data_IF_917089247306
#
_entry.id   IF_917089247306
#
_cell.length_a   1.000
_cell.length_b   1.000
_cell.length_c   1.000
_cell.angle_alpha   90.00
_cell.angle_beta   90.00
_cell.angle_gamma   90.00
#
_symmetry.space_group_name_H-M   'P 1'
#
loop_
_entity.id
_entity.type
_entity.pdbx_description
1 polymer ?
#
# COMPACT_ATOMS: atom_id res chain seq x y z
N UNK A 1 32.05 -12.87 25.50
CA UNK A 1 30.45 -12.74 25.61
C UNK A 1 30.03 -11.58 24.40
N UNK A 2 29.76 -12.27 22.91
CA UNK A 2 29.47 -11.33 22.09
C UNK A 2 28.40 -10.97 21.75
N UNK A 3 27.97 -9.45 22.48
CA UNK A 3 26.89 -8.97 22.30
C UNK A 3 26.21 -9.05 20.64
N UNK A 4 25.31 -10.59 20.43
CA UNK A 4 24.33 -10.24 19.52
C UNK A 4 23.23 -8.80 19.57
N UNK A 5 23.50 -8.14 19.38
CA UNK A 5 22.48 -7.00 18.66
C UNK A 5 21.68 -7.10 17.44
N UNK A 6 21.13 -8.21 18.02
CA UNK A 6 19.76 -8.10 16.94
C UNK A 6 18.63 -7.21 17.01
N UNK A 7 18.40 -5.99 16.42
CA UNK A 7 17.34 -5.21 16.00
C UNK A 7 16.13 -5.71 16.89
N UNK A 8 15.97 -5.59 18.05
CA UNK A 8 14.95 -5.91 18.71
C UNK A 8 13.15 -5.71 18.17
N UNK A 9 13.55 -4.93 17.50
CA UNK A 9 12.47 -4.46 15.97
C UNK A 9 12.05 -5.42 15.17
N UNK A 10 13.34 -6.18 14.70
CA UNK A 10 12.74 -7.38 13.51
C UNK A 10 11.72 -8.62 14.26
N UNK A 11 11.73 -8.76 15.20
CA UNK A 11 11.25 -9.93 16.13
C UNK A 11 9.92 -9.59 17.14
N UNK A 12 10.08 -8.59 16.96
CA UNK A 12 8.69 -7.82 17.26
C UNK A 12 7.68 -7.51 16.05
N UNK A 13 8.28 -7.56 15.07
CA UNK A 13 7.10 -7.48 13.58
C UNK A 13 6.62 -9.21 13.27
N UNK A 14 7.98 -10.22 13.52
CA UNK A 14 7.69 -11.39 13.21
C UNK A 14 6.89 -12.11 14.02
N UNK A 15 7.09 -12.50 15.25
CA UNK A 15 6.11 -12.73 16.47
C UNK A 15 4.46 -13.15 16.12
N UNK A 16 3.71 -11.53 16.19
CA UNK A 16 2.42 -11.85 15.59
C UNK A 16 2.07 -12.77 14.61
N UNK A 17 3.19 -12.45 13.65
CA UNK A 17 2.54 -13.14 12.32
C UNK A 17 2.90 -14.82 12.39
N UNK A 18 3.91 -15.08 13.14
CA UNK A 18 3.98 -16.29 13.27
C UNK A 18 3.24 -17.38 14.38
N UNK A 19 2.72 -16.14 15.51
CA UNK A 19 1.87 -16.53 16.65
C UNK A 19 0.34 -16.86 15.57
N UNK A 20 -0.17 -16.13 14.80
CA UNK A 20 -1.55 -16.18 13.78
C UNK A 20 -1.34 -16.98 12.71
N UNK A 21 0.07 -17.42 12.64
CA UNK A 21 -0.19 -18.13 11.61
C UNK A 21 -0.45 -18.67 10.24
N UNK A 22 -1.96 -19.35 10.79
CA UNK A 22 -3.20 -19.34 10.16
C UNK A 22 -3.52 -18.32 9.13
N UNK A 23 -4.02 -17.50 9.95
CA UNK A 23 -4.21 -15.89 9.23
C UNK A 23 -2.92 -15.38 8.14
N UNK A 24 -1.61 -15.33 8.83
CA UNK A 24 -0.74 -14.93 7.60
C UNK A 24 -0.56 -15.88 6.62
N UNK A 25 -1.10 -16.97 6.72
CA UNK A 25 -0.22 -17.94 5.56
C UNK A 25 -2.01 -17.45 4.44
N UNK A 26 -2.98 -17.49 5.08
CA UNK A 26 -3.94 -16.74 4.20
C UNK A 26 -3.67 -15.57 3.50
N UNK A 27 -3.45 -14.21 4.28
CA UNK A 27 -3.04 -13.31 3.86
C UNK A 27 -1.89 -13.43 3.22
N UNK A 28 -0.88 -13.92 3.19
CA UNK A 28 0.26 -13.79 2.81
C UNK A 28 0.46 -14.84 1.26
N UNK A 29 -0.46 -15.92 0.89
CA UNK A 29 -0.66 -16.39 -0.32
C UNK A 29 -1.85 -15.51 -0.84
N UNK A 30 -2.60 -14.63 -0.86
CA UNK A 30 -3.38 -14.02 -1.43
C UNK A 30 -2.50 -12.51 -1.85
N UNK A 31 -1.77 -12.34 -0.85
CA UNK A 31 -0.92 -10.77 -1.45
C UNK A 31 0.23 -11.26 -2.67
N UNK A 32 0.60 -12.69 -2.32
CA UNK A 32 1.59 -13.10 -3.34
C UNK A 32 0.97 -12.98 -5.17
N UNK A 33 -0.60 -14.04 -4.54
CA UNK A 33 -1.30 -14.91 -5.91
C UNK A 33 -2.21 -13.90 -6.06
N UNK A 34 -2.60 -12.77 -5.78
CA UNK A 34 -3.73 -11.96 -5.65
C UNK A 34 -3.49 -10.61 -5.55
N UNK A 35 -1.69 -10.24 -5.88
CA UNK A 35 -1.50 -8.95 -5.72
C UNK A 35 -2.67 -7.70 -6.77
N UNK A 36 -2.46 -8.14 -7.99
CA UNK A 36 -3.76 -7.00 -8.34
C UNK A 36 -5.13 -6.39 -8.33
N UNK A 37 -5.48 -7.99 -7.03
CA UNK A 37 -6.91 -7.08 -6.15
C UNK A 37 -6.55 -6.36 -4.88
N UNK A 38 -5.27 -6.60 -4.67
CA UNK A 38 -4.95 -5.83 -3.40
C UNK A 38 -5.21 -4.22 -3.50
N UNK A 39 -5.04 -3.51 -4.55
CA UNK A 39 -5.41 -2.22 -4.51
C UNK A 39 -6.60 -2.17 -4.30
N UNK A 40 -7.63 -2.83 -4.82
CA UNK A 40 -9.36 -2.58 -5.11
C UNK A 40 -9.92 -3.02 -3.36
N UNK A 41 -9.25 -3.91 -3.36
CA UNK A 41 -9.26 -5.04 -2.09
C UNK A 41 -9.27 -3.65 -1.19
N UNK A 42 -7.95 -3.26 -0.92
CA UNK A 42 -7.42 -2.37 0.44
C UNK A 42 -8.58 -1.17 0.30
N UNK A 43 -8.68 -0.62 -1.05
CA UNK A 43 -9.50 0.53 -0.91
C UNK A 43 -10.86 0.74 -0.52
N UNK A 44 -11.62 -0.34 -0.72
CA UNK A 44 -12.73 -0.79 -0.42
C UNK A 44 -13.28 -0.92 1.04
N UNK A 45 -11.55 -2.11 1.33
CA UNK A 45 -12.16 -2.61 3.14
C UNK A 45 -11.72 -0.96 4.12
N UNK A 46 -10.40 0.35 3.25
CA UNK A 46 -10.38 0.83 4.30
C UNK A 46 -11.50 2.26 3.98
N UNK A 47 -12.26 1.91 2.63
CA UNK A 47 -13.54 3.25 2.78
C UNK A 47 -14.93 2.41 3.50
N UNK A 48 -14.58 1.04 3.50
CA UNK A 48 -16.39 0.18 4.43
C UNK A 48 -15.49 0.87 6.03
N UNK A 49 -14.40 0.73 5.97
CA UNK A 49 -13.84 0.55 7.81
C UNK A 49 -14.33 2.74 8.04
N UNK A 50 -13.82 3.13 7.06
CA UNK A 50 -13.93 4.67 7.34
C UNK A 50 -15.44 5.49 7.30
N UNK A 51 -16.20 4.38 6.68
CA UNK A 51 -17.72 4.55 6.62
C UNK A 51 -18.65 4.14 8.03
N UNK A 52 -18.40 3.06 8.49
CA UNK A 52 -18.69 2.28 9.36
C UNK A 52 -18.36 3.27 10.84
N UNK A 53 -17.01 2.99 10.92
CA UNK A 53 -16.49 3.35 12.19
C UNK A 53 -16.55 5.14 12.38
N UNK A 54 -16.50 5.99 11.87
CA UNK A 54 -16.15 7.31 11.41
C UNK A 54 -17.33 8.23 10.87
N UNK A 55 -17.25 8.06 9.85
CA UNK A 55 -18.21 9.02 9.02
C UNK A 55 -19.91 8.28 9.42
N UNK A 56 -19.90 7.28 9.55
CA UNK A 56 -21.59 6.90 9.91
C UNK A 56 -22.00 7.73 11.11
N UNK A 57 -21.26 7.58 12.53
CA UNK A 57 -21.28 7.92 13.79
C UNK A 57 -21.36 9.44 14.27
N UNK A 58 -20.40 10.33 13.02
CA UNK A 58 -20.34 11.94 12.77
C UNK A 58 -21.59 11.80 11.90
N UNK A 59 -22.03 11.26 10.99
CA UNK A 59 -23.79 11.63 10.18
C UNK A 59 -24.29 11.63 11.41
N UNK A 60 -24.91 10.80 12.55
CA UNK A 60 -25.33 10.26 13.54
C UNK A 60 -25.88 11.93 14.01
N UNK A 61 -24.47 12.55 14.65
CA UNK A 61 -24.14 13.23 15.57
C UNK A 61 -25.48 14.56 14.98
N UNK A 62 -24.86 14.63 13.66
CA UNK A 62 -24.90 15.64 12.67
C UNK A 62 -27.09 15.93 12.33
N UNK A 63 -27.18 14.69 12.38
CA UNK A 63 -28.44 14.41 12.15
C UNK A 63 -29.54 13.91 12.87
N UNK A 64 -29.59 14.70 13.95
CA UNK A 64 -30.66 13.75 15.28
C UNK A 64 -32.00 12.83 14.71
N UNK A 65 -32.40 13.67 13.76
CA UNK A 65 -33.74 13.29 12.94
C UNK A 65 -33.25 11.57 12.74
N UNK A 66 -31.82 11.29 12.05
CA UNK A 66 -31.71 9.66 11.41
C UNK A 66 -31.56 9.21 12.61
N UNK A 67 -31.19 9.84 14.36
CA UNK A 67 -30.70 8.70 15.09
C UNK A 67 -31.92 8.47 15.54
N UNK A 68 -32.86 8.88 16.06
CA UNK A 68 -34.37 8.72 16.20
C UNK A 68 -35.17 7.76 15.49
N UNK A 69 -34.56 8.12 13.82
CA UNK A 69 -35.34 6.95 12.58
C UNK A 69 -34.91 5.46 12.99
N UNK A 70 -33.28 5.43 13.38
CA UNK A 70 -32.77 3.86 13.89
C UNK A 70 -32.40 3.62 15.19
N UNK A 71 -33.86 4.20 15.88
CA UNK A 71 -34.05 3.38 17.25
C UNK A 71 -33.80 1.81 17.45
N UNK A 72 -33.71 1.18 16.13
CA UNK A 72 -34.40 -0.21 16.69
C UNK A 72 -32.58 -0.44 16.18
N UNK A 73 -31.80 -1.78 16.92
CA UNK A 73 -30.43 -1.97 16.86
C UNK A 73 -30.33 -2.64 15.23
N UNK A 74 -31.72 -3.57 15.17
CA UNK A 74 -31.63 -4.73 13.46
C UNK A 74 -31.29 -2.90 12.07
N UNK A 75 -31.81 -2.46 12.72
CA UNK A 75 -32.10 -0.98 11.17
C UNK A 75 -30.64 -0.32 11.36
N UNK A 76 -30.17 0.03 12.76
CA UNK A 76 -29.14 0.34 12.39
C UNK A 76 -28.45 -0.35 12.24
N UNK A 77 -28.02 -1.30 12.39
CA UNK A 77 -26.23 -2.13 11.73
C UNK A 77 -26.80 -2.40 10.12
N UNK A 78 -28.36 -2.68 9.61
CA UNK A 78 -27.91 -2.52 8.25
C UNK A 78 -27.79 -1.00 7.78
N UNK A 79 -28.45 -0.21 8.22
CA UNK A 79 -28.00 1.37 7.82
C UNK A 79 -26.62 1.52 8.01
N UNK A 80 -25.65 1.20 9.14
CA UNK A 80 -24.59 1.36 9.03
C UNK A 80 -23.87 0.74 8.08
N UNK A 81 -23.95 -0.75 7.98
CA UNK A 81 -23.51 -1.50 6.28
C UNK A 81 -23.39 -0.77 5.36
N UNK A 82 -24.95 -0.61 4.96
CA UNK A 82 -24.96 0.19 3.81
C UNK A 82 -24.33 1.36 3.64
N UNK A 83 -24.26 2.27 4.58
CA UNK A 83 -23.46 3.38 4.36
C UNK A 83 -22.53 3.23 4.02
N UNK A 84 -21.48 1.93 4.89
CA UNK A 84 -20.29 1.99 4.77
C UNK A 84 -19.75 1.49 3.39
N UNK A 85 -20.59 0.64 2.76
CA UNK A 85 -20.30 0.15 1.09
C UNK A 85 -20.63 1.38 0.29
N UNK A 86 -22.09 2.05 0.27
CA UNK A 86 -21.61 3.51 -0.16
C UNK A 86 -20.33 4.42 -0.12
N UNK A 87 -20.14 4.40 1.17
CA UNK A 87 -18.91 5.18 1.45
C UNK A 87 -17.14 4.51 0.73
N UNK A 88 -17.48 3.68 0.87
CA UNK A 88 -16.25 2.40 -0.28
C UNK A 88 -16.35 2.75 -1.83
N UNK A 89 -17.78 2.78 -2.63
CA UNK A 89 -17.59 3.27 -3.20
C UNK A 89 -17.58 4.24 -3.62
N UNK A 90 -17.97 5.47 -3.24
CA UNK A 90 -17.37 7.25 -3.48
C UNK A 90 -15.63 7.01 -3.41
N UNK A 91 -15.20 5.84 -2.26
CA UNK A 91 -13.43 6.38 -1.63
C UNK A 91 -13.02 5.79 -3.10
N UNK A 92 -13.23 4.40 -3.84
CA UNK A 92 -13.26 3.89 -4.58
C UNK A 92 -13.42 4.98 -6.15
N UNK A 93 -13.83 5.78 -6.01
CA UNK A 93 -14.07 6.34 -7.78
C UNK A 93 -12.88 7.85 -7.21
N UNK A 94 -13.51 7.85 -5.87
CA UNK A 94 -11.60 9.22 -5.56
C UNK A 94 -10.24 8.85 -5.64
N UNK A 95 -9.93 7.52 -5.49
CA UNK A 95 -8.85 7.27 -5.26
C UNK A 95 -8.16 7.78 -6.34
N UNK A 96 -8.60 7.46 -7.85
CA UNK A 96 -7.12 7.62 -8.75
C UNK A 96 -7.45 8.85 -8.90
N UNK A 97 -8.36 10.38 -8.45
CA UNK A 97 -7.84 11.40 -7.91
C UNK A 97 -6.75 11.88 -7.49
N UNK A 98 -7.04 11.31 -6.06
CA UNK A 98 -5.91 11.38 -4.80
C UNK A 98 -4.83 10.59 -5.34
N UNK A 99 -4.18 9.50 -6.26
CA UNK A 99 -3.20 9.03 -6.79
C UNK A 99 -2.41 10.23 -7.71
N UNK A 100 -3.57 10.91 -8.49
CA UNK A 100 -3.21 11.92 -9.43
C UNK A 100 -2.49 12.88 -8.70
N UNK A 101 -3.05 13.50 -7.84
CA UNK A 101 -2.83 14.90 -6.82
C UNK A 101 -1.46 14.51 -6.28
N UNK A 102 -1.20 13.31 -6.07
CA UNK A 102 -0.14 12.90 -4.78
C UNK A 102 1.10 12.77 -6.19
N UNK A 103 1.07 12.42 -7.24
CA UNK A 103 1.89 12.17 -7.89
C UNK A 103 2.18 13.51 -8.91
N UNK A 104 0.79 13.95 -9.09
CA UNK A 104 1.40 15.47 -9.33
C UNK A 104 2.40 16.39 -8.30
N UNK A 105 1.71 16.38 -6.88
CA UNK A 105 2.37 16.91 -5.84
C UNK A 105 3.42 16.77 -5.97
N UNK A 106 4.29 15.41 -5.49
CA UNK A 106 5.64 15.08 -5.68
C UNK A 106 6.53 15.13 -6.80
N UNK A 107 6.53 14.68 -7.85
CA UNK A 107 6.79 15.15 -9.14
C UNK A 107 7.05 16.64 -9.34
N UNK A 108 6.13 17.22 -8.93
CA UNK A 108 6.11 19.10 -9.88
C UNK A 108 6.71 19.62 -8.69
N UNK A 109 7.16 18.89 -7.26
CA UNK A 109 8.10 19.51 -6.51
C UNK A 109 9.41 19.32 -6.97
N UNK A 110 9.26 17.89 -6.98
CA UNK A 110 10.66 17.99 -7.64
C UNK A 110 11.50 18.55 -8.76
N UNK A 111 10.49 18.53 -9.90
CA UNK A 111 10.60 19.38 -11.16
C UNK A 111 11.15 20.43 -10.80
N UNK A 112 10.24 21.26 -10.16
CA UNK A 112 10.62 22.99 -9.30
C UNK A 112 11.90 22.64 -8.52
N UNK A 113 12.29 22.30 -7.59
CA UNK A 113 13.78 22.04 -7.26
C UNK A 113 14.88 22.39 -8.39
N UNK A 114 14.64 20.87 -9.21
CA UNK A 114 15.37 20.69 -10.33
C UNK A 114 15.62 21.72 -10.93
N UNK A 115 14.40 22.34 -11.68
CA UNK A 115 14.70 23.65 -12.33
C UNK A 115 15.35 24.44 -11.49
N UNK A 116 15.43 25.82 -10.49
CA UNK A 116 15.70 25.87 -9.92
C UNK A 116 17.39 25.92 -9.38
N UNK A 117 17.53 24.51 -8.90
CA UNK A 117 18.47 24.11 -9.20
C UNK A 117 19.70 24.16 -10.30
N UNK A 118 19.07 23.58 -11.60
CA UNK A 118 19.91 23.88 -12.98
C UNK A 118 20.33 25.59 -12.84
N UNK A 119 19.13 26.46 -13.08
CA UNK A 119 19.29 28.04 -13.16
C UNK A 119 20.40 28.36 -12.61
N UNK A 120 20.47 28.15 -11.08
CA UNK A 120 21.82 28.46 -10.12
C UNK A 120 22.90 27.70 -10.66
N UNK A 121 22.66 26.91 -10.82
CA UNK A 121 24.19 25.99 -10.87
C UNK A 121 24.58 26.47 -12.38
N UNK A 122 24.35 27.08 -13.38
CA UNK A 122 24.39 27.53 -14.69
C UNK A 122 24.38 29.06 -14.89
N UNK A 123 23.94 29.41 -13.95
CA UNK A 123 24.36 31.02 -14.11
C UNK A 123 23.42 31.66 -15.40
N UNK A 124 22.14 31.11 -15.32
CA UNK A 124 21.45 31.62 -16.42
C UNK A 124 20.91 32.55 -16.38
N UNK A 125 20.87 33.85 -16.92
CA UNK A 125 20.27 35.10 -17.01
C UNK A 125 19.44 35.34 -17.75
N UNK A 126 17.94 34.96 -17.43
CA UNK A 126 16.99 35.54 -17.63
C UNK A 126 16.70 36.66 -17.79
N UNK A 127 16.11 37.17 -18.62
CA UNK A 127 15.22 38.77 -19.06
C UNK A 127 14.09 39.03 -18.12
N UNK A 128 13.94 37.92 -17.09
CA UNK A 128 12.19 37.88 -16.55
C UNK A 128 12.44 36.67 -14.88
N UNK A 129 11.57 37.33 -14.42
CA UNK A 129 11.41 36.68 -13.11
C UNK A 129 11.63 35.14 -13.22
N UNK A 130 12.84 34.42 -12.59
CA UNK A 130 13.27 32.77 -12.41
C UNK A 130 11.99 31.69 -12.35
N UNK A 131 11.31 32.32 -11.34
CA UNK A 131 9.71 31.99 -10.85
C UNK A 131 9.04 31.43 -11.54
N UNK A 132 8.72 32.10 -12.40
CA UNK A 132 7.86 31.47 -13.76
C UNK A 132 8.06 30.12 -14.21
N UNK A 133 9.81 30.62 -14.94
CA UNK A 133 10.15 29.15 -15.35
C UNK A 133 10.21 27.84 -14.65
N UNK A 134 10.86 27.86 -13.22
CA UNK A 134 10.61 26.89 -12.15
C UNK A 134 9.43 26.31 -12.12
N UNK A 135 8.59 27.20 -11.96
CA UNK A 135 7.04 27.04 -11.39
C UNK A 135 6.25 26.07 -12.74
N UNK A 136 6.84 26.98 -13.85
CA UNK A 136 5.89 26.13 -15.60
C UNK A 136 6.64 24.42 -15.58
N UNK A 137 8.22 24.65 -15.57
CA UNK A 137 9.00 23.33 -15.35
C UNK A 137 7.97 22.19 -13.88
N UNK A 138 7.84 22.88 -13.28
CA UNK A 138 7.39 21.99 -11.72
C UNK A 138 5.62 21.70 -12.32
N UNK A 139 5.05 22.48 -12.92
CA UNK A 139 3.78 21.84 -13.13
C UNK A 139 3.68 21.28 -14.37
N UNK A 140 4.74 21.23 -15.33
CA UNK A 140 4.52 20.43 -17.03
C UNK A 140 4.75 19.04 -16.22
N UNK A 141 5.92 18.67 -15.40
CA UNK A 141 6.51 17.52 -14.53
C UNK A 141 5.45 17.13 -13.43
N UNK A 142 4.81 17.60 -13.02
CA UNK A 142 3.84 17.14 -12.00
C UNK A 142 2.48 16.75 -12.88
N UNK A 143 2.13 17.19 -14.51
CA UNK A 143 1.15 16.68 -15.36
C UNK A 143 1.51 15.38 -15.64
N UNK A 144 2.68 15.36 -16.16
CA UNK A 144 3.40 14.08 -16.87
C UNK A 144 3.71 12.78 -15.09
N UNK A 145 3.76 13.18 -14.00
CA UNK A 145 3.81 12.63 -12.84
C UNK A 145 2.75 12.12 -12.12
N UNK A 146 1.41 12.66 -12.25
CA UNK A 146 0.22 12.74 -12.02
C UNK A 146 0.20 11.69 -12.97
N UNK A 147 -0.38 11.61 -14.18
CA UNK A 147 -0.49 10.66 -14.83
C UNK A 147 0.15 9.50 -15.05
N UNK A 148 1.64 9.54 -14.93
CA UNK A 148 2.35 8.25 -14.78
C UNK A 148 1.92 7.96 -13.29
N UNK A 149 1.74 8.00 -11.95
CA UNK A 149 1.11 7.48 -10.57
C UNK A 149 -0.19 6.65 -10.92
N UNK A 150 -1.07 7.85 -11.61
CA UNK A 150 -2.13 6.80 -12.16
C UNK A 150 -2.44 5.47 -12.96
N UNK A 151 -1.72 5.36 -13.97
CA UNK A 151 -1.33 4.37 -14.55
C UNK A 151 -0.77 3.54 -14.00
N UNK A 152 0.40 3.51 -13.38
CA UNK A 152 1.70 2.62 -12.97
C UNK A 152 0.99 2.22 -11.23
N UNK A 153 -0.19 2.69 -10.92
CA UNK A 153 -0.48 3.05 -9.16
C UNK A 153 -0.59 1.55 -8.99
N UNK A 154 -1.14 0.33 -9.58
CA UNK A 154 -1.64 -0.51 -9.54
C UNK A 154 -0.80 -1.80 -9.65
N UNK A 155 0.46 -1.78 -10.36
CA UNK A 155 1.73 -2.40 -10.97
C UNK A 155 2.66 -2.01 -9.53
N UNK A 156 2.59 -0.71 -8.97
CA UNK A 156 3.85 -0.57 -7.34
C UNK A 156 3.10 -1.45 -6.07
N UNK A 157 1.52 -1.00 -5.84
CA UNK A 157 0.84 -1.70 -4.92
C UNK A 157 0.94 -3.32 -5.60
N UNK A 158 0.97 -3.97 -6.52
CA UNK A 158 1.12 -5.62 -6.44
C UNK A 158 2.25 -5.76 -6.27
N UNK A 159 3.57 -4.85 -6.51
CA UNK A 159 4.61 -5.60 -6.27
C UNK A 159 4.89 -5.31 -4.73
N UNK A 160 4.40 -4.20 -4.24
CA UNK A 160 4.32 -3.96 -3.08
C UNK A 160 4.39 -5.43 -2.17
N UNK A 161 2.97 -5.93 -2.33
CA UNK A 161 1.99 -6.78 -1.86
C UNK A 161 2.80 -8.16 -2.22
N UNK A 162 3.53 -8.18 -3.37
CA UNK A 162 4.14 -9.78 -3.57
C UNK A 162 5.17 -9.70 -2.72
N UNK A 163 6.12 -8.52 -2.43
CA UNK A 163 7.50 -7.82 -1.44
C UNK A 163 6.59 -8.54 0.18
N UNK A 164 5.57 -7.93 0.34
CA UNK A 164 5.06 -8.51 2.13
C UNK A 164 4.81 -9.69 1.66
N UNK A 165 3.95 -10.16 0.80
CA UNK A 165 3.16 -11.37 1.20
C UNK A 165 4.14 -12.46 1.06
N UNK A 166 5.38 -12.62 0.26
CA UNK A 166 6.54 -13.28 0.25
C UNK A 166 7.65 -13.39 1.73
N UNK A 167 7.57 -12.06 2.13
CA UNK A 167 8.42 -11.80 3.41
C UNK A 167 7.05 -12.82 4.62
N UNK A 168 5.94 -12.49 4.41
CA UNK A 168 4.97 -12.82 5.59
C UNK A 168 5.26 -14.47 5.59
N UNK A 169 4.95 -14.94 4.14
CA UNK A 169 5.15 -16.62 4.08
C UNK A 169 6.49 -17.09 4.35
N UNK A 170 7.50 -16.36 3.74
CA UNK A 170 8.70 -16.99 4.43
C UNK A 170 8.76 -16.81 5.86
N UNK A 171 8.63 -16.05 6.42
CA UNK A 171 8.38 -16.18 7.94
C UNK A 171 8.07 -16.92 8.74
N UNK A 172 6.61 -17.62 8.04
CA UNK A 172 5.25 -18.61 8.61
C UNK A 172 6.57 -19.68 8.62
N UNK A 173 6.96 -19.98 6.79
CA UNK A 173 7.55 -21.23 6.88
C UNK A 173 8.80 -21.16 7.82
N UNK A 174 9.72 -20.43 8.23
CA UNK A 174 10.98 -20.61 9.26
C UNK A 174 10.40 -20.74 10.34
N UNK A 175 8.66 -20.21 10.74
CA UNK A 175 8.18 -20.42 11.74
C UNK A 175 7.91 -21.19 12.68
N UNK A 176 7.60 -22.26 11.46
CA UNK A 176 7.07 -23.55 11.28
C UNK A 176 8.12 -25.05 11.65
N UNK A 177 8.73 -24.51 10.90
CA UNK A 177 10.38 -25.32 10.88
C UNK A 177 10.71 -25.04 12.64
N UNK A 178 10.81 -24.31 13.11
CA UNK A 178 11.79 -23.41 14.47
C UNK A 178 11.10 -23.97 15.37
N UNK A 179 9.23 -24.11 15.13
CA UNK A 179 8.05 -24.37 16.13
C UNK A 179 8.25 -23.65 17.80
N UNK A 180 9.45 -23.42 18.60
CA UNK A 180 9.61 -22.82 19.76
C UNK A 180 10.32 -21.93 20.22
N UNK A 181 11.80 -21.93 19.18
CA UNK A 181 13.13 -21.53 19.20
C UNK A 181 13.31 -20.17 18.57
N UNK A 182 12.46 -20.13 17.98
CA UNK A 182 12.63 -18.52 17.10
C UNK A 182 13.33 -17.41 17.02
N UNK A 183 13.33 -16.81 18.13
CA UNK A 183 14.68 -15.82 18.75
C UNK A 183 16.03 -16.00 18.30
N UNK A 184 16.09 -17.44 18.66
CA UNK A 184 17.70 -18.08 18.74
C UNK A 184 17.85 -18.58 17.36
N UNK A 185 16.86 -18.91 16.70
CA UNK A 185 17.29 -20.04 15.36
C UNK A 185 17.16 -19.27 13.99
N UNK A 186 16.56 -18.12 14.18
CA UNK A 186 16.52 -17.23 12.92
C UNK A 186 17.41 -16.66 12.95
N UNK A 187 18.53 -16.53 13.81
CA UNK A 187 19.90 -15.79 13.47
C UNK A 187 20.56 -16.95 13.07
N UNK A 188 20.61 -18.22 13.20
CA UNK A 188 21.18 -19.45 12.68
C UNK A 188 21.42 -18.99 11.19
N UNK A 189 23.05 -19.15 10.42
CA UNK A 189 22.81 -18.86 8.99
C UNK A 189 21.95 -19.87 8.27
N UNK A 190 21.85 -21.19 8.81
CA UNK A 190 20.73 -22.13 7.88
C UNK A 190 19.47 -21.82 7.46
N UNK A 191 18.86 -21.34 8.95
CA UNK A 191 17.28 -20.64 8.72
C UNK A 191 16.98 -19.37 8.36
N UNK A 192 18.57 -18.34 8.49
CA UNK A 192 18.21 -16.88 7.70
C UNK A 192 18.52 -17.65 5.90
N UNK A 193 19.49 -18.01 5.50
CA UNK A 193 19.05 -18.70 4.49
C UNK A 193 17.97 -19.48 3.63
N UNK A 194 17.44 -20.32 4.34
CA UNK A 194 15.92 -20.70 4.13
C UNK A 194 14.85 -19.31 3.83
N UNK A 195 15.05 -18.78 5.32
CA UNK A 195 14.34 -17.19 4.71
C UNK A 195 14.33 -16.69 3.38
N UNK A 196 15.50 -16.21 3.49
CA UNK A 196 15.91 -15.76 1.96
C UNK A 196 15.19 -16.73 0.46
N UNK A 197 15.67 -18.00 0.53
CA UNK A 197 16.08 -18.51 -0.23
C UNK A 197 14.37 -18.80 -0.79
N UNK A 198 13.67 -18.86 0.30
CA UNK A 198 12.23 -19.11 0.38
C UNK A 198 11.18 -17.75 -0.33
N UNK A 199 12.00 -16.82 0.26
CA UNK A 199 11.25 -15.33 0.44
C UNK A 199 11.87 -14.99 -1.66
N UNK A 200 13.33 -15.32 -1.88
CA UNK A 200 13.35 -14.66 -2.96
C UNK A 200 12.28 -15.93 -4.20
N UNK A 201 12.31 -16.79 -3.86
CA UNK A 201 11.87 -17.69 -4.65
C UNK A 201 10.16 -17.71 -4.72
N UNK A 202 9.21 -17.00 -4.32
CA UNK A 202 8.16 -16.23 -3.71
C UNK A 202 7.79 -14.97 -4.58
N UNK A 203 8.98 -14.08 -4.15
CA UNK A 203 9.16 -12.63 -5.28
C UNK A 203 9.41 -13.66 -6.52
N UNK A 204 10.05 -14.13 -7.11
CA UNK A 204 9.54 -14.07 -8.48
C UNK A 204 8.40 -15.34 -8.95
N UNK A 205 8.44 -16.03 -8.28
CA UNK A 205 6.60 -16.97 -8.54
C UNK A 205 5.73 -16.07 -8.62
N UNK A 206 5.47 -14.74 -7.83
CA UNK A 206 4.65 -13.95 -7.46
C UNK A 206 4.71 -13.10 -8.57
N UNK A 207 5.80 -12.42 -8.93
CA UNK A 207 6.16 -11.56 -9.93
C UNK A 207 5.64 -12.33 -11.50
N UNK A 208 6.07 -13.50 -11.75
CA UNK A 208 5.99 -14.05 -12.99
C UNK A 208 4.17 -14.47 -12.96
N UNK A 209 3.58 -14.89 -12.18
CA UNK A 209 2.34 -15.03 -11.93
C UNK A 209 1.44 -14.03 -12.44
N UNK A 210 1.70 -12.91 -11.35
CA UNK A 210 0.92 -11.65 -11.36
C UNK A 210 1.27 -11.09 -13.06
N UNK A 211 2.22 -11.07 -13.68
CA UNK A 211 2.73 -9.86 -14.35
C UNK A 211 2.58 -10.79 -15.52
N UNK A 212 3.10 -11.86 -16.16
CA UNK A 212 3.27 -12.84 -16.98
C UNK A 212 1.97 -12.56 -18.20
N UNK A 213 0.61 -12.70 -17.62
CA UNK A 213 -0.80 -12.50 -18.30
C UNK A 213 -1.08 -11.38 -18.69
N UNK A 214 0.01 -9.64 -18.07
CA UNK A 214 -0.42 -8.39 -18.73
C UNK A 214 -0.60 -8.24 -20.43
N UNK A 215 0.25 -9.53 -20.89
CA UNK A 215 0.68 -9.65 -22.44
C UNK A 215 -0.34 -9.86 -23.47
N UNK A 216 -1.41 -10.84 -23.09
CA UNK A 216 -2.35 -11.53 -23.85
C UNK A 216 -2.99 -11.21 -23.97
N UNK A 217 -3.80 -9.82 -23.46
CA UNK A 217 -5.01 -9.07 -23.38
C UNK A 217 -5.30 -7.59 -24.49
N UNK A 218 -3.99 -7.15 -25.02
CA UNK A 218 -4.16 -5.94 -25.87
C UNK A 218 -4.29 -6.59 -27.02
N UNK A 219 -4.40 -7.94 -27.24
CA UNK A 219 -4.67 -8.30 -28.75
C UNK A 219 -6.14 -9.17 -28.76
N UNK A 220 -7.14 -8.79 -28.12
CA UNK A 220 -8.78 -9.40 -28.21
C UNK A 220 -9.52 -8.26 -28.31
#
# INVERSE_FOLDING_TARGET
>A
MENTIIPEGLLVYLRPVIEYWYYSLIIGIFLVFAAKFVEKISIALLGFLLGINVLFPVLLNQFPQLNELLTDPAYYQISMLVFGVIVAAVLFALYKSFVFIAGFGVVGIIGYYLADFTIQFFDIQLNFNPLYITALIGVILGLIGGIISTKKSSEVISIMSIVVGSATLSAVVVGLITRNNIEEKITEPLYSSIFIGVFLALVILGSVWNFKRSKKSEVA
#
